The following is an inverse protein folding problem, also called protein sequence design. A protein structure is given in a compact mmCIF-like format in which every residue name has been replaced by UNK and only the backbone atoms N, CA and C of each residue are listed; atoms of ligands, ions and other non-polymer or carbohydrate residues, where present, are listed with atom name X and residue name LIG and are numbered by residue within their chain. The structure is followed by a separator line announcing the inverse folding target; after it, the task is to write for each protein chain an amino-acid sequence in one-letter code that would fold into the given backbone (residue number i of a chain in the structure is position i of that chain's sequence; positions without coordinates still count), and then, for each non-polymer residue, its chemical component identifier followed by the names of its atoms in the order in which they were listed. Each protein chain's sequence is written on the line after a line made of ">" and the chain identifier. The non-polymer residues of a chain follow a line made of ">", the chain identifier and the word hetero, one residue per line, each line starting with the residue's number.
data_IF_124864288862
#
_entry.id   IF_124864288862
#
_cell.length_a   1.000
_cell.length_b   1.000
_cell.length_c   1.000
_cell.angle_alpha   90.00
_cell.angle_beta   90.00
_cell.angle_gamma   90.00
#
_symmetry.space_group_name_H-M   'P 1'
#
loop_
_entity.id
_entity.type
_entity.pdbx_description
1 polymer ?
#
# COMPACT_ATOMS: atom_id res chain seq x y z
N UNK A 1 -1.15 -37.37 -45.37
CA UNK A 1 -1.16 -35.72 -45.53
C UNK A 1 -0.97 -35.43 -43.89
N UNK A 2 0.10 -34.70 -42.97
CA UNK A 2 0.22 -34.42 -42.01
C UNK A 2 -0.69 -33.05 -41.87
N UNK A 3 -2.14 -33.12 -40.94
CA UNK A 3 -2.92 -31.74 -40.48
C UNK A 3 -2.14 -30.65 -40.52
N UNK A 4 -2.36 -29.54 -40.57
CA UNK A 4 -1.36 -28.42 -40.96
C UNK A 4 -1.68 -27.87 -39.35
N UNK A 5 -0.72 -27.60 -38.61
CA UNK A 5 -1.02 -26.97 -37.19
C UNK A 5 -0.25 -25.83 -37.12
N UNK A 6 -1.17 -24.79 -36.01
CA UNK A 6 -0.59 -24.03 -35.78
C UNK A 6 0.50 -23.91 -34.57
N UNK A 7 0.82 -25.35 -33.93
CA UNK A 7 2.15 -25.28 -33.00
C UNK A 7 2.93 -25.59 -34.11
N UNK A 8 4.07 -24.64 -34.03
CA UNK A 8 5.19 -24.33 -34.38
C UNK A 8 6.85 -24.33 -33.69
N UNK A 9 7.31 -25.23 -33.68
CA UNK A 9 8.34 -25.76 -33.38
C UNK A 9 9.36 -24.36 -33.64
N UNK A 10 10.28 -23.73 -33.06
CA UNK A 10 11.48 -23.36 -33.48
C UNK A 10 12.59 -23.35 -32.34
N UNK A 11 13.67 -23.37 -32.50
CA UNK A 11 14.82 -23.38 -31.73
C UNK A 11 15.30 -21.87 -30.91
N UNK A 12 14.80 -20.91 -31.45
CA UNK A 12 13.90 -19.24 -30.70
C UNK A 12 12.83 -19.37 -30.04
N UNK A 13 12.07 -20.25 -30.10
CA UNK A 13 10.63 -20.12 -28.92
C UNK A 13 10.43 -18.98 -28.05
N UNK A 14 11.62 -19.45 -27.31
CA UNK A 14 11.80 -18.37 -26.05
C UNK A 14 12.12 -16.91 -26.37
N UNK A 15 12.97 -16.53 -27.07
CA UNK A 15 13.32 -15.41 -27.32
C UNK A 15 12.28 -15.17 -28.29
N UNK A 16 11.34 -15.35 -29.47
CA UNK A 16 10.10 -15.47 -29.62
C UNK A 16 9.03 -14.50 -29.30
N UNK A 17 9.15 -15.68 -27.98
CA UNK A 17 7.26 -15.17 -27.31
C UNK A 17 8.28 -14.28 -26.18
N UNK A 18 9.24 -13.80 -25.56
CA UNK A 18 9.82 -12.27 -25.24
C UNK A 18 9.72 -11.35 -25.62
N UNK A 19 10.12 -11.70 -27.14
CA UNK A 19 9.97 -9.97 -27.77
C UNK A 19 8.49 -9.96 -28.35
N UNK A 20 7.43 -11.09 -28.44
CA UNK A 20 6.02 -11.02 -28.78
C UNK A 20 5.72 -9.77 -27.23
N UNK A 21 6.08 -10.53 -26.08
CA UNK A 21 5.65 -10.07 -24.79
C UNK A 21 5.66 -8.66 -24.99
N UNK A 22 6.90 -8.39 -25.44
CA UNK A 22 7.84 -6.59 -25.53
C UNK A 22 6.90 -6.28 -25.83
N UNK A 23 6.12 -6.19 -27.23
CA UNK A 23 6.05 -5.32 -28.18
C UNK A 23 4.33 -5.70 -27.93
N UNK A 24 3.53 -6.06 -26.45
CA UNK A 24 2.43 -6.48 -26.25
C UNK A 24 2.44 -5.02 -25.13
N UNK A 25 3.69 -4.70 -24.24
CA UNK A 25 3.98 -4.01 -23.35
C UNK A 25 3.43 -5.00 -22.24
N UNK A 26 4.02 -4.50 -21.03
CA UNK A 26 3.97 -4.96 -19.84
C UNK A 26 4.47 -3.95 -18.48
N UNK A 27 3.42 -3.65 -17.68
CA UNK A 27 4.19 -2.95 -16.46
C UNK A 27 4.92 -2.94 -15.52
N UNK A 28 6.01 -4.10 -15.90
CA UNK A 28 6.98 -4.67 -15.46
C UNK A 28 8.33 -3.61 -15.74
N UNK A 29 8.33 -3.74 -16.97
CA UNK A 29 9.09 -2.54 -18.46
C UNK A 29 9.31 -1.24 -18.08
N UNK A 30 8.06 -1.23 -17.95
CA UNK A 30 7.55 0.29 -17.64
C UNK A 30 7.70 0.36 -16.00
N UNK A 31 7.74 0.01 -15.19
CA UNK A 31 8.41 0.35 -13.82
C UNK A 31 9.82 0.08 -13.96
N UNK A 32 10.26 -0.95 -14.86
CA UNK A 32 12.11 -1.32 -14.94
C UNK A 32 12.45 0.30 -15.42
N UNK A 33 11.73 1.00 -16.56
CA UNK A 33 12.11 2.23 -17.17
C UNK A 33 12.28 3.62 -16.26
N UNK A 34 11.10 3.68 -15.23
CA UNK A 34 10.81 5.14 -14.48
C UNK A 34 11.66 5.04 -13.08
N UNK A 35 11.57 3.73 -12.66
CA UNK A 35 11.49 3.16 -11.38
C UNK A 35 13.08 3.00 -11.05
N UNK A 36 13.76 3.66 -10.43
CA UNK A 36 15.43 3.79 -10.00
C UNK A 36 15.22 2.34 -8.71
N UNK A 37 14.99 1.26 -8.60
CA UNK A 37 15.28 0.07 -7.84
C UNK A 37 16.64 0.02 -7.29
N UNK A 38 17.87 0.51 -8.03
CA UNK A 38 19.06 0.55 -7.18
C UNK A 38 18.57 1.71 -5.80
N UNK A 39 17.82 3.06 -5.98
CA UNK A 39 18.19 3.96 -4.99
C UNK A 39 17.17 3.54 -3.96
N UNK A 40 16.01 2.54 -4.25
CA UNK A 40 14.80 2.11 -3.09
C UNK A 40 15.96 1.22 -2.53
N UNK A 41 16.75 0.34 -2.82
CA UNK A 41 17.60 -0.75 -2.54
C UNK A 41 18.78 0.21 -1.48
N UNK A 42 19.35 1.00 -1.74
CA UNK A 42 20.43 1.84 -1.21
C UNK A 42 19.64 2.15 0.29
N UNK A 43 18.30 2.94 0.57
CA UNK A 43 17.87 3.11 1.11
C UNK A 43 17.68 2.16 2.48
N UNK A 44 17.15 0.76 1.66
CA UNK A 44 16.63 -0.09 2.55
C UNK A 44 18.05 -0.61 3.01
N UNK A 45 19.43 -0.69 2.61
CA UNK A 45 20.65 -1.04 2.71
C UNK A 45 20.72 -0.34 4.00
N UNK A 46 20.41 1.15 3.97
CA UNK A 46 20.74 2.21 4.91
C UNK A 46 20.64 1.93 6.45
N UNK A 47 18.94 1.41 6.38
CA UNK A 47 18.37 1.34 7.49
C UNK A 47 18.33 -0.44 8.11
N UNK A 48 18.28 -0.99 7.26
CA UNK A 48 18.98 -2.74 7.44
C UNK A 48 19.46 -3.24 6.39
N UNK A 49 21.02 -2.80 7.10
CA UNK A 49 21.91 -3.73 6.64
C UNK A 49 22.31 -5.13 6.08
N UNK A 50 22.40 -5.57 5.03
CA UNK A 50 22.88 -7.14 5.17
C UNK A 50 23.85 -7.51 6.07
N UNK A 51 23.52 -8.85 6.63
CA UNK A 51 24.08 -9.68 7.57
C UNK A 51 25.41 -9.94 7.02
N UNK A 52 26.41 -9.25 7.06
CA UNK A 52 27.71 -10.25 6.72
C UNK A 52 27.83 -11.23 7.71
N UNK A 53 28.11 -12.70 7.29
CA UNK A 53 28.58 -13.40 8.09
C UNK A 53 30.31 -13.94 7.98
N UNK A 54 30.59 -13.56 8.95
CA UNK A 54 31.82 -13.67 8.82
C UNK A 54 32.65 -15.15 9.21
N UNK A 55 31.69 -16.50 9.79
CA UNK A 55 31.60 -17.77 9.60
C UNK A 55 31.08 -18.44 8.21
N UNK A 56 31.29 -17.71 7.22
CA UNK A 56 31.17 -18.68 6.09
C UNK A 56 29.54 -19.22 5.90
N UNK A 57 28.50 -18.60 5.31
CA UNK A 57 26.70 -18.83 5.45
C UNK A 57 26.52 -18.67 4.10
N UNK A 58 25.58 -19.65 3.28
CA UNK A 58 25.26 -18.86 2.47
C UNK A 58 25.31 -17.03 1.73
N UNK A 59 25.80 -16.39 1.22
CA UNK A 59 25.13 -15.12 1.07
C UNK A 59 23.96 -14.08 0.75
N UNK A 60 23.53 -13.11 1.34
CA UNK A 60 21.95 -13.12 1.30
C UNK A 60 22.33 -12.18 -0.10
N UNK A 61 21.20 -12.58 -0.27
CA UNK A 61 20.76 -12.15 -2.04
C UNK A 61 20.76 -10.40 -1.90
N UNK A 62 21.04 -9.65 -3.40
CA UNK A 62 21.07 -8.70 -3.16
C UNK A 62 19.63 -7.65 -2.67
N UNK A 63 19.89 -6.32 -2.08
CA UNK A 63 18.55 -5.90 -1.58
C UNK A 63 17.57 -5.23 -2.97
N UNK A 64 18.67 -4.74 -4.24
CA UNK A 64 17.39 -5.07 -5.72
C UNK A 64 16.66 -5.60 -5.64
N UNK A 65 17.22 -6.94 -5.75
CA UNK A 65 16.19 -8.25 -5.76
C UNK A 65 15.17 -8.13 -5.04
N UNK A 66 15.58 -8.11 -3.74
CA UNK A 66 14.41 -8.22 -2.73
C UNK A 66 13.20 -7.15 -2.65
N UNK A 67 13.73 -6.32 -3.03
CA UNK A 67 12.61 -4.85 -3.36
C UNK A 67 11.74 -5.02 -4.36
N UNK A 68 12.58 -5.72 -6.10
CA UNK A 68 11.59 -5.76 -6.87
C UNK A 68 10.66 -7.15 -6.64
N UNK A 69 10.80 -8.06 -5.71
CA UNK A 69 10.11 -9.40 -5.12
C UNK A 69 8.98 -8.79 -4.06
N UNK A 70 9.39 -7.60 -3.45
CA UNK A 70 8.37 -7.13 -2.68
C UNK A 70 7.39 -6.55 -3.35
N UNK A 71 7.91 -5.27 -4.60
CA UNK A 71 6.66 -4.82 -5.37
C UNK A 71 5.95 -5.61 -6.13
N UNK A 72 6.28 -7.20 -6.75
CA UNK A 72 5.68 -8.18 -7.62
C UNK A 72 4.66 -8.80 -6.12
N UNK A 73 4.71 -9.21 -5.39
CA UNK A 73 4.29 -9.66 -4.18
C UNK A 73 3.05 -8.77 -3.90
N UNK A 74 3.19 -7.48 -3.83
CA UNK A 74 1.53 -6.60 -3.60
C UNK A 74 1.37 -6.40 -5.31
N UNK A 75 1.66 -6.04 -6.14
CA UNK A 75 0.97 -5.74 -7.39
C UNK A 75 0.21 -7.47 -7.90
N UNK A 76 0.31 -8.08 -7.35
CA UNK A 76 -0.56 -9.68 -7.97
C UNK A 76 -0.86 -10.23 -6.29
N UNK A 77 -0.69 -9.83 -5.55
CA UNK A 77 -0.83 -10.20 -4.26
C UNK A 77 -0.61 -11.53 -3.89
N UNK A 78 0.41 -11.97 -4.19
CA UNK A 78 1.10 -13.19 -4.08
C UNK A 78 1.50 -13.39 -2.38
N UNK A 79 1.28 -14.81 -1.75
CA UNK A 79 1.97 -14.95 0.04
C UNK A 79 3.47 -15.13 -0.60
N UNK A 80 4.19 -15.72 0.65
CA UNK A 80 5.75 -15.77 0.10
C UNK A 80 5.92 -17.33 -0.86
N UNK A 81 5.22 -18.24 -0.42
CA UNK A 81 5.01 -19.59 -1.33
C UNK A 81 4.82 -19.36 -2.34
N UNK A 82 3.57 -18.62 -2.97
CA UNK A 82 3.04 -18.61 -4.27
C UNK A 82 4.12 -17.43 -4.62
N UNK A 83 5.05 -16.17 -4.40
CA UNK A 83 6.07 -16.02 -5.26
C UNK A 83 7.31 -17.04 -5.67
N UNK A 84 7.56 -17.87 -4.53
CA UNK A 84 9.02 -18.53 -4.67
C UNK A 84 8.15 -19.36 -5.90
N UNK A 85 6.68 -19.85 -5.88
CA UNK A 85 6.60 -20.91 -7.45
C UNK A 85 6.56 -19.90 -8.14
N UNK A 86 5.81 -18.53 -8.46
CA UNK A 86 5.85 -17.95 -9.69
C UNK A 86 7.67 -17.41 -9.57
N UNK A 87 8.37 -17.29 -9.22
CA UNK A 87 9.66 -17.20 -9.42
C UNK A 87 10.27 -17.85 -10.14
N UNK A 88 9.99 -19.53 -9.76
CA UNK A 88 10.22 -20.57 -11.19
C UNK A 88 9.83 -20.55 -12.23
N UNK A 89 8.21 -20.43 -12.01
CA UNK A 89 7.52 -20.34 -13.36
C UNK A 89 7.67 -19.39 -14.28
N UNK A 90 7.60 -17.79 -13.71
CA UNK A 90 7.07 -17.21 -14.82
C UNK A 90 7.89 -16.05 -15.32
N UNK A 91 8.35 -16.40 -16.53
CA UNK A 91 9.54 -15.48 -17.50
C UNK A 91 9.40 -13.95 -17.01
N UNK A 92 8.06 -13.46 -17.06
CA UNK A 92 8.06 -12.42 -16.79
C UNK A 92 8.66 -11.78 -15.30
N UNK A 93 8.48 -12.30 -14.56
CA UNK A 93 9.07 -11.88 -13.01
C UNK A 93 10.45 -12.59 -12.82
N UNK A 94 10.96 -13.17 -13.61
CA UNK A 94 12.68 -13.94 -13.75
C UNK A 94 13.27 -12.63 -14.07
N UNK A 95 12.81 -12.27 -15.21
CA UNK A 95 13.30 -10.67 -15.88
C UNK A 95 13.39 -9.86 -15.27
N UNK A 96 12.37 -9.17 -14.91
CA UNK A 96 12.09 -8.09 -13.72
C UNK A 96 12.81 -8.41 -12.17
N UNK A 97 13.07 -9.13 -11.72
CA UNK A 97 13.63 -10.24 -10.74
C UNK A 97 15.22 -9.77 -11.32
N UNK A 98 16.14 -9.61 -12.30
CA UNK A 98 17.40 -10.44 -12.96
C UNK A 98 17.59 -11.72 -12.46
N UNK A 99 16.17 -12.49 -12.89
CA UNK A 99 16.75 -14.06 -12.49
C UNK A 99 16.76 -14.85 -13.17
N UNK A 100 16.67 -14.39 -14.69
CA UNK A 100 16.68 -15.28 -16.51
C UNK A 100 17.49 -16.12 -16.48
N UNK A 101 18.95 -16.11 -15.41
CA UNK A 101 20.48 -16.70 -15.58
C UNK A 101 20.46 -17.18 -14.50
N UNK A 102 20.00 -16.77 -13.57
CA UNK A 102 19.86 -17.48 -11.82
C UNK A 102 19.63 -19.41 -11.90
N UNK A 103 20.77 -19.92 -11.38
CA UNK A 103 20.30 -21.19 -11.12
C UNK A 103 19.33 -20.95 -9.28
N UNK A 104 19.55 -20.03 -8.58
CA UNK A 104 18.81 -19.67 -7.70
C UNK A 104 18.09 -18.65 -7.79
N UNK A 105 16.69 -19.18 -6.62
CA UNK A 105 16.15 -18.25 -6.47
C UNK A 105 15.73 -18.15 -4.87
N UNK A 106 14.93 -16.98 -4.37
CA UNK A 106 14.31 -17.03 -3.09
C UNK A 106 13.54 -17.51 -2.51
N UNK A 107 13.63 -18.15 -1.71
CA UNK A 107 12.45 -19.22 -1.07
C UNK A 107 11.74 -18.44 0.00
N UNK A 108 10.07 -19.11 0.25
CA UNK A 108 9.12 -18.15 1.10
C UNK A 108 9.99 -18.11 2.32
N UNK A 109 10.98 -18.23 3.26
CA UNK A 109 11.42 -18.20 4.42
C UNK A 109 12.55 -17.01 4.16
N UNK A 110 13.28 -17.21 3.52
CA UNK A 110 14.12 -15.80 2.38
C UNK A 110 12.97 -14.54 2.30
N UNK A 111 12.23 -14.31 1.52
CA UNK A 111 11.63 -13.50 1.39
C UNK A 111 10.43 -12.71 3.29
N UNK A 112 10.31 -14.13 3.88
CA UNK A 112 9.71 -13.46 5.31
C UNK A 112 10.54 -13.15 5.67
N UNK A 113 12.40 -13.44 6.54
CA UNK A 113 13.15 -12.83 6.92
C UNK A 113 13.59 -12.13 6.46
N UNK A 114 13.87 -11.53 5.30
CA UNK A 114 13.89 -10.12 4.47
C UNK A 114 13.07 -8.84 4.67
N UNK A 115 11.58 -9.43 4.53
CA UNK A 115 10.69 -8.94 5.16
C UNK A 115 10.22 -8.05 6.77
N UNK A 116 10.48 -9.21 7.92
CA UNK A 116 10.79 -8.84 8.99
C UNK A 116 11.83 -7.98 9.45
N UNK A 117 13.19 -8.21 8.33
CA UNK A 117 14.56 -7.38 8.87
C UNK A 117 14.34 -5.63 8.37
N UNK A 118 13.62 -5.78 7.60
CA UNK A 118 12.83 -4.13 7.08
C UNK A 118 12.35 -3.29 7.39
N UNK A 119 10.97 -4.84 8.46
CA UNK A 119 10.04 -4.11 9.31
C UNK A 119 10.38 -3.41 10.25
N UNK A 120 11.10 -4.17 11.46
CA UNK A 120 12.02 -3.88 12.52
C UNK A 120 12.65 -2.93 12.38
N UNK A 121 13.41 -2.71 11.45
CA UNK A 121 14.31 -1.19 11.10
C UNK A 121 13.64 0.26 10.16
N UNK A 122 12.31 -0.47 10.57
CA UNK A 122 11.21 1.20 9.73
C UNK A 122 11.62 1.19 8.29
N UNK A 123 11.88 0.41 7.54
CA UNK A 123 11.73 0.12 6.09
C UNK A 123 9.97 0.28 5.38
N UNK A 124 8.90 0.35 6.48
CA UNK A 124 7.85 0.67 5.70
C UNK A 124 8.05 2.46 4.93
N UNK A 125 8.41 3.14 6.06
CA UNK A 125 8.61 4.56 5.49
C UNK A 125 9.55 5.19 4.96
N UNK A 126 10.70 3.82 5.01
CA UNK A 126 12.10 4.38 4.40
C UNK A 126 11.52 3.78 3.02
N UNK A 127 10.70 2.75 2.58
CA UNK A 127 10.72 2.80 0.88
C UNK A 127 9.67 3.61 0.37
N UNK A 128 8.54 4.31 1.30
CA UNK A 128 7.53 5.04 0.76
C UNK A 128 8.59 6.39 0.54
N UNK A 129 9.10 6.52 1.43
CA UNK A 129 9.70 8.02 1.41
C UNK A 129 10.69 7.89 0.16
N UNK A 130 11.22 6.55 -0.19
CA UNK A 130 11.80 6.94 -1.57
C UNK A 130 11.29 6.66 -2.75
N UNK A 131 9.94 5.93 -2.44
CA UNK A 131 9.47 6.37 -3.75
C UNK A 131 8.61 7.63 -3.79
N UNK A 132 8.21 8.67 -2.86
CA UNK A 132 7.84 9.69 -2.72
C UNK A 132 8.70 10.95 -3.47
N UNK A 133 10.42 10.55 -3.01
CA UNK A 133 11.55 11.45 -3.45
C UNK A 133 11.93 11.13 -4.95
N UNK A 134 11.49 9.76 -5.41
CA UNK A 134 12.14 9.73 -6.94
C UNK A 134 10.22 10.19 -7.84
N UNK A 135 9.48 10.51 -6.92
CA UNK A 135 8.15 11.36 -7.46
C UNK A 135 8.75 12.82 -7.51
N UNK A 136 9.44 13.14 -6.99
CA UNK A 136 9.59 14.94 -6.72
C UNK A 136 10.33 14.86 -7.73
N UNK A 137 11.33 14.22 -7.79
CA UNK A 137 12.79 14.50 -8.67
C UNK A 137 12.19 14.15 -10.67
N UNK A 138 11.27 13.66 -10.46
CA UNK A 138 10.23 13.04 -11.82
C UNK A 138 9.54 14.63 -11.92
N UNK A 139 9.17 15.25 -10.89
CA UNK A 139 8.85 16.71 -10.99
C UNK A 139 7.19 16.28 -10.66
N UNK A 140 6.65 15.41 -10.09
CA UNK A 140 5.08 15.20 -9.81
C UNK A 140 5.34 15.69 -8.01
N UNK A 141 4.72 17.00 -8.03
CA UNK A 141 4.65 18.03 -6.79
C UNK A 141 3.27 18.07 -6.62
N UNK A 142 2.72 17.88 -5.73
CA UNK A 142 1.25 17.84 -5.16
C UNK A 142 1.56 19.63 -5.16
N UNK A 143 0.05 19.96 -6.24
CA UNK A 143 0.47 21.55 -6.45
C UNK A 143 -1.68 21.39 -6.46
N UNK A 144 -2.19 20.80 -6.69
CA UNK A 144 -3.60 20.54 -6.38
C UNK A 144 -4.50 20.48 -5.33
N UNK A 145 -3.66 20.82 -4.17
CA UNK A 145 -4.26 20.50 -2.61
C UNK A 145 -4.58 18.96 -2.49
N UNK A 146 -4.87 18.61 -1.32
CA UNK A 146 -4.43 17.45 -0.90
C UNK A 146 -6.19 16.57 -0.07
N UNK A 147 -6.60 15.19 -0.88
CA UNK A 147 -7.48 15.00 -0.11
C UNK A 147 -7.58 13.80 1.04
N UNK A 148 -8.20 13.92 2.07
CA UNK A 148 -7.84 12.80 3.12
C UNK A 148 -9.00 12.45 3.73
N UNK A 149 -8.98 11.08 2.87
CA UNK A 149 -10.20 10.10 3.18
C UNK A 149 -9.25 8.55 4.14
N UNK A 150 -10.30 7.68 4.54
CA UNK A 150 -9.86 6.28 5.34
C UNK A 150 -10.75 5.10 4.53
N UNK A 151 -10.10 4.29 5.07
CA UNK A 151 -10.87 3.13 4.21
C UNK A 151 -10.47 1.59 5.17
N UNK A 152 -11.69 0.71 5.19
CA UNK A 152 -11.46 -0.18 6.17
C UNK A 152 -10.55 -1.35 5.15
N UNK A 153 -9.83 -1.97 6.06
CA UNK A 153 -9.11 -3.39 5.54
C UNK A 153 -9.27 -4.31 6.77
N UNK A 154 -10.18 -5.33 5.92
CA UNK A 154 -10.34 -6.74 6.58
C UNK A 154 -9.21 -7.20 6.94
N UNK A 155 -9.39 -8.10 8.36
CA UNK A 155 -8.43 -9.13 8.69
C UNK A 155 -9.03 -10.30 8.62
N UNK A 156 -8.51 -11.35 8.74
CA UNK A 156 -9.44 -12.57 9.38
C UNK A 156 -10.13 -12.54 10.80
N UNK A 157 -11.24 -12.93 10.50
CA UNK A 157 -12.40 -12.61 11.58
C UNK A 157 -11.93 -14.61 12.51
N UNK A 158 -11.74 -13.77 13.83
CA UNK A 158 -11.51 -14.37 14.82
C UNK A 158 -12.28 -15.06 15.40
N UNK A 159 -12.93 -16.27 16.20
CA UNK A 159 -13.54 -16.46 17.17
C UNK A 159 -13.06 -16.32 18.54
N UNK A 160 -13.70 -16.16 19.25
CA UNK A 160 -13.01 -15.81 20.55
C UNK A 160 -13.77 -16.01 21.31
N UNK A 161 -13.90 -16.60 22.74
CA UNK A 161 -14.66 -16.86 23.88
C UNK A 161 -15.23 -15.42 24.56
N UNK A 162 -16.33 -15.20 25.08
CA UNK A 162 -16.31 -14.26 25.53
C UNK A 162 -15.41 -13.33 26.57
N UNK A 163 -14.97 -14.54 27.23
CA UNK A 163 -13.95 -14.32 28.70
C UNK A 163 -12.95 -14.00 27.81
N UNK A 164 -11.86 -14.92 27.25
CA UNK A 164 -10.96 -14.26 25.87
C UNK A 164 -11.01 -12.96 25.75
N UNK A 165 -12.03 -12.53 25.30
CA UNK A 165 -12.66 -11.05 24.22
C UNK A 165 -12.44 -9.88 25.51
N UNK A 166 -12.87 -10.45 26.91
CA UNK A 166 -12.27 -9.56 27.61
C UNK A 166 -11.59 -8.90 27.83
N UNK A 167 -10.49 -10.14 28.15
CA UNK A 167 -9.37 -10.21 28.56
C UNK A 167 -8.29 -9.35 27.35
N UNK A 168 -8.44 -9.83 26.06
CA UNK A 168 -7.75 -8.96 24.71
C UNK A 168 -8.59 -7.49 24.67
N UNK A 169 -9.54 -7.20 25.16
CA UNK A 169 -9.67 -6.00 25.32
C UNK A 169 -9.34 -4.76 26.51
N UNK A 170 -8.63 -5.27 26.96
CA UNK A 170 -7.84 -4.93 28.16
C UNK A 170 -6.19 -5.04 27.89
N UNK A 171 -5.89 -5.23 26.49
CA UNK A 171 -4.40 -5.66 26.27
C UNK A 171 -4.26 -6.52 26.29
N UNK A 172 -4.22 -7.07 27.19
CA UNK A 172 -3.82 -8.74 28.05
C UNK A 172 -3.80 -9.87 27.00
N UNK A 173 -2.74 -10.99 27.31
CA UNK A 173 -3.09 -12.01 26.44
C UNK A 173 -3.84 -13.23 27.84
N UNK A 174 -4.64 -13.94 27.04
CA UNK A 174 -5.41 -15.09 27.96
C UNK A 174 -4.52 -15.76 28.68
N UNK A 175 -4.41 -16.13 29.61
CA UNK A 175 -3.26 -17.58 30.44
C UNK A 175 -3.29 -18.34 29.82
N UNK A 176 -4.80 -19.14 29.47
CA UNK A 176 -5.05 -20.46 28.84
C UNK A 176 -4.72 -20.23 27.12
N UNK A 177 -4.42 -19.62 26.41
CA UNK A 177 -3.62 -19.53 25.12
C UNK A 177 -2.35 -20.40 24.90
N UNK A 178 -2.23 -21.56 24.94
CA UNK A 178 -0.81 -22.25 23.84
C UNK A 178 -0.31 -21.26 23.48
N UNK A 179 1.03 -21.57 23.26
CA UNK A 179 2.09 -20.65 22.58
C UNK A 179 1.63 -20.91 20.68
N UNK A 180 1.34 -21.76 20.15
CA UNK A 180 0.72 -21.90 18.89
C UNK A 180 -0.82 -21.00 18.68
N UNK A 181 -1.52 -21.27 19.65
CA UNK A 181 -2.23 -19.91 19.99
C UNK A 181 -2.15 -18.53 19.87
N UNK A 182 -1.68 -18.26 20.46
CA UNK A 182 -0.67 -16.94 20.65
C UNK A 182 -0.07 -16.40 19.64
N UNK A 183 0.33 -17.01 18.60
CA UNK A 183 1.40 -16.59 17.41
C UNK A 183 0.16 -16.34 16.13
N UNK A 184 -1.32 -17.01 16.50
CA UNK A 184 -2.18 -17.18 15.36
C UNK A 184 -3.59 -16.16 15.51
N UNK A 185 -3.26 -15.78 16.80
CA UNK A 185 -4.60 -14.50 17.41
C UNK A 185 -3.89 -13.38 17.36
N UNK A 186 -4.89 -13.00 16.57
CA UNK A 186 -4.37 -11.22 16.17
C UNK A 186 -5.28 -10.27 17.32
N UNK A 187 -4.58 -10.01 18.25
CA UNK A 187 -4.87 -9.15 19.33
C UNK A 187 -5.19 -7.38 18.84
N UNK A 188 -4.44 -7.26 17.83
CA UNK A 188 -4.95 -5.38 17.59
C UNK A 188 -5.88 -5.26 16.66
N UNK A 189 -5.74 -6.12 15.85
CA UNK A 189 -7.76 -6.07 15.20
C UNK A 189 -8.80 -5.59 15.62
N UNK A 190 -9.59 -5.05 15.45
CA UNK A 190 -10.53 -4.63 15.93
C UNK A 190 -11.87 -4.34 15.18
N UNK A 191 -12.90 -4.90 15.94
CA UNK A 191 -14.03 -4.65 15.45
C UNK A 191 -14.47 -3.11 15.12
N UNK A 192 -15.40 -2.71 14.00
CA UNK A 192 -16.24 -1.27 13.82
C UNK A 192 -17.38 -1.65 13.11
N UNK A 193 -18.54 -0.96 13.18
CA UNK A 193 -19.76 -0.85 12.12
C UNK A 193 -19.89 -0.09 11.44
N UNK A 194 -20.10 -0.08 10.01
CA UNK A 194 -19.90 1.14 9.21
C UNK A 194 -21.36 0.47 8.35
N UNK A 195 -22.06 1.40 7.96
CA UNK A 195 -23.02 1.29 7.14
C UNK A 195 -23.70 0.14 7.67
N UNK A 196 -24.44 -0.61 9.08
CA UNK A 196 -24.68 -1.31 9.49
C UNK A 196 -24.19 -2.87 9.78
N UNK A 197 -22.62 -2.93 8.43
CA UNK A 197 -22.26 -3.91 8.56
C UNK A 197 -21.14 -4.01 8.99
N UNK A 198 -20.48 -4.94 9.93
CA UNK A 198 -19.80 -5.31 10.87
C UNK A 198 -18.27 -5.31 10.16
N UNK A 199 -16.89 -5.12 10.29
CA UNK A 199 -15.65 -5.07 10.04
C UNK A 199 -15.11 -5.44 11.00
N UNK A 200 -14.00 -6.52 10.86
CA UNK A 200 -12.45 -6.71 11.55
C UNK A 200 -11.93 -6.52 10.95
N UNK A 201 -10.98 -5.83 11.68
CA UNK A 201 -9.48 -5.60 11.02
C UNK A 201 -9.20 -4.00 11.24
N UNK A 202 -8.40 -3.73 10.40
CA UNK A 202 -7.79 -2.29 10.34
C UNK A 202 -7.95 -1.08 9.45
N UNK A 203 -7.51 0.15 9.82
CA UNK A 203 -7.57 1.38 9.25
C UNK A 203 -6.66 1.92 8.26
N UNK A 204 -6.87 2.26 6.97
CA UNK A 204 -5.68 2.64 6.38
C UNK A 204 -6.44 4.26 5.60
N UNK A 205 -5.82 5.41 6.58
CA UNK A 205 -6.42 6.49 6.49
C UNK A 205 -4.65 7.37 5.12
N UNK A 206 -5.11 7.81 4.19
CA UNK A 206 -4.48 8.51 3.34
C UNK A 206 -4.64 10.18 3.33
N UNK A 207 -3.67 11.07 2.89
CA UNK A 207 -3.50 11.97 2.01
C UNK A 207 -3.08 11.62 0.42
N UNK A 208 -4.28 12.16 -0.17
CA UNK A 208 -4.02 12.12 -1.78
C UNK A 208 -3.56 13.29 -2.66
N UNK A 209 -2.73 13.51 -3.29
CA UNK A 209 -2.36 14.76 -4.35
C UNK A 209 -3.88 14.66 -5.00
N UNK A 210 -4.31 15.86 -4.74
CA UNK A 210 -6.02 15.74 -5.99
C UNK A 210 -5.35 15.83 -7.47
N UNK A 211 -4.62 16.10 -7.84
CA UNK A 211 -3.95 16.16 -9.52
C UNK A 211 -3.79 14.63 -9.61
N UNK A 212 -2.42 14.28 -9.91
CA UNK A 212 -2.52 12.75 -9.61
C UNK A 212 -2.95 11.40 -9.74
N UNK A 213 -3.38 11.95 -8.40
CA UNK A 213 -3.35 11.03 -7.29
C UNK A 213 -2.74 10.20 -6.47
N UNK A 214 -1.30 10.48 -6.43
CA UNK A 214 -0.30 9.93 -5.43
C UNK A 214 -1.40 10.25 -4.40
N UNK A 215 -0.14 9.36 -3.85
CA UNK A 215 -0.75 9.13 -1.45
C UNK A 215 0.62 9.71 -1.60
N UNK A 216 0.63 10.85 -0.35
CA UNK A 216 1.67 11.90 -0.32
C UNK A 216 2.10 11.26 1.30
N UNK A 217 0.78 10.99 2.49
CA UNK A 217 0.59 11.02 3.50
C UNK A 217 -0.14 9.22 3.87
N UNK A 218 0.30 8.54 4.85
CA UNK A 218 -0.62 7.51 5.64
C UNK A 218 0.01 7.44 6.72
N UNK A 219 -1.24 6.71 7.35
CA UNK A 219 -1.53 5.81 8.70
C UNK A 219 -2.46 5.11 8.91
N UNK A 220 -1.89 3.89 9.65
CA UNK A 220 -2.51 2.93 9.78
C UNK A 220 -2.69 2.89 11.27
N UNK A 221 -4.11 2.49 11.60
CA UNK A 221 -4.74 2.27 12.85
C UNK A 221 -5.38 0.64 13.02
N UNK A 222 -5.89 0.75 13.98
CA UNK A 222 -6.89 -0.60 14.16
C UNK A 222 -8.27 -0.07 13.77
N UNK A 223 -9.21 -1.16 13.49
CA UNK A 223 -10.23 -0.56 12.62
C UNK A 223 -11.67 0.49 13.65
N UNK A 224 -11.30 0.06 14.75
CA UNK A 224 -12.42 0.85 15.69
C UNK A 224 -12.12 2.64 16.36
N UNK A 225 -10.47 2.82 15.74
CA UNK A 225 -10.25 4.12 15.70
C UNK A 225 -10.70 5.06 15.34
N UNK A 226 -11.43 6.39 15.70
CA UNK A 226 -12.58 7.25 14.72
C UNK A 226 -11.64 8.26 13.61
N UNK A 227 -11.74 7.99 12.73
CA UNK A 227 -11.08 9.01 11.49
C UNK A 227 -10.52 9.74 11.75
N UNK A 228 -11.41 10.91 12.17
CA UNK A 228 -10.91 12.23 12.94
C UNK A 228 -9.56 12.36 13.69
N UNK A 229 -9.17 10.83 14.21
CA UNK A 229 -8.00 11.26 15.11
C UNK A 229 -6.63 11.24 14.09
N UNK A 230 -6.86 10.71 13.01
CA UNK A 230 -5.48 10.40 11.66
C UNK A 230 -5.44 11.73 10.75
N UNK A 231 -6.57 12.65 11.05
CA UNK A 231 -6.23 13.65 9.91
C UNK A 231 -5.22 14.52 10.22
N UNK A 232 -4.25 14.88 11.64
CA UNK A 232 -3.28 15.49 11.47
C UNK A 232 -1.88 14.56 11.40
N UNK A 233 -2.25 13.28 11.30
CA UNK A 233 -0.92 12.42 11.29
C UNK A 233 -0.97 12.59 9.48
N UNK A 234 -2.23 12.38 9.04
CA UNK A 234 -1.78 12.36 7.08
C UNK A 234 -2.77 13.67 6.34
N UNK A 235 -1.98 14.60 7.35
CA UNK A 235 -1.73 16.00 6.96
C UNK A 235 -0.59 16.90 6.36
N UNK A 236 -0.20 16.35 4.76
CA UNK A 236 0.64 16.57 4.41
C UNK A 236 1.00 18.21 4.29
N UNK A 237 2.29 19.16 5.15
CA UNK A 237 2.16 20.26 5.36
C UNK A 237 3.34 21.02 4.60
N UNK A 238 3.78 19.83 3.87
CA UNK A 238 4.46 20.12 2.52
C UNK A 238 4.08 20.37 1.49
N UNK A 239 2.93 20.39 1.08
CA UNK A 239 2.15 20.76 -0.11
C UNK A 239 1.79 21.80 -0.16
N UNK A 240 2.08 22.22 -1.64
CA UNK A 240 2.30 23.96 -2.31
C UNK A 240 0.96 23.96 -1.68
N UNK A 241 0.11 23.40 -2.54
CA UNK A 241 -1.27 24.12 -2.02
C UNK A 241 -1.96 23.41 -0.26
N UNK A 242 -2.72 24.94 0.01
CA UNK A 242 -3.15 25.08 1.20
C UNK A 242 -4.70 23.92 1.35
N UNK A 243 -5.24 23.63 0.16
CA UNK A 243 -6.46 23.11 -0.06
C UNK A 243 -6.67 21.86 0.78
N UNK A 244 -7.07 21.14 1.21
CA UNK A 244 -7.89 19.92 2.23
C UNK A 244 -9.24 19.79 1.97
N UNK A 245 -9.29 18.43 1.31
CA UNK A 245 -10.66 17.94 1.30
C UNK A 245 -11.13 17.07 1.89
N UNK A 246 -11.78 17.05 3.16
CA UNK A 246 -12.28 15.63 3.72
C UNK A 246 -13.91 15.54 3.81
N UNK A 247 -13.79 14.20 4.34
CA UNK A 247 -15.53 13.77 4.47
C UNK A 247 -16.42 14.66 5.71
N UNK A 248 -17.37 14.16 5.77
CA UNK A 248 -17.90 14.63 6.90
C UNK A 248 -17.52 14.24 9.02
N UNK A 249 -16.88 13.07 8.25
CA UNK A 249 -16.34 12.34 9.77
C UNK A 249 -15.26 12.74 10.07
N UNK A 250 -15.02 13.89 9.43
CA UNK A 250 -13.67 14.32 9.69
C UNK A 250 -13.83 15.74 10.06
N UNK A 251 -15.27 16.35 10.08
CA UNK A 251 -16.10 17.59 10.79
C UNK A 251 -15.28 17.68 12.69
N UNK A 252 -14.82 19.04 12.42
CA UNK A 252 -13.89 19.26 13.90
C UNK A 252 -14.13 20.66 14.14
N UNK A 253 -14.77 21.41 14.43
CA UNK A 253 -14.76 23.46 14.66
C UNK A 253 -12.98 23.85 15.13
N UNK A 254 -12.82 22.94 15.73
CA UNK A 254 -11.41 23.32 16.85
C UNK A 254 -10.01 23.04 15.47
N UNK A 255 -10.60 22.19 14.98
CA UNK A 255 -9.72 21.90 14.08
C UNK A 255 -9.25 23.17 12.72
N UNK A 256 -10.79 22.89 12.42
CA UNK A 256 -10.59 24.09 11.38
C UNK A 256 -10.66 25.79 11.32
N UNK A 257 -10.75 25.63 12.80
CA UNK A 257 -10.27 27.43 13.24
C UNK A 257 -8.58 27.26 13.39
N UNK A 258 -8.29 26.67 13.91
CA UNK A 258 -6.22 26.01 13.76
C UNK A 258 -6.13 26.18 12.49
N UNK A 259 -6.61 25.13 11.38
CA UNK A 259 -6.26 25.16 10.05
C UNK A 259 -6.33 26.33 8.88
N UNK A 260 -7.46 27.44 9.61
CA UNK A 260 -7.75 28.45 8.63
C UNK A 260 -6.93 29.51 9.78
N UNK A 261 -6.46 29.77 10.79
CA UNK A 261 -5.03 30.10 11.60
C UNK A 261 -4.26 30.10 11.14
N UNK A 262 -3.52 28.71 10.53
CA UNK A 262 -2.34 28.96 9.92
C UNK A 262 -2.23 28.51 8.14
N UNK A 263 -3.76 29.05 7.67
CA UNK A 263 -3.43 29.55 6.42
C UNK A 263 -4.09 28.63 5.54
N UNK A 264 -4.22 27.35 6.00
CA UNK A 264 -5.44 26.01 5.15
C UNK A 264 -6.37 26.68 4.65
N UNK A 265 -7.26 26.26 3.59
CA UNK A 265 -8.38 26.03 3.26
C UNK A 265 -9.27 24.64 3.46
N UNK A 266 -10.06 24.61 4.16
CA UNK A 266 -10.84 22.98 4.56
C UNK A 266 -12.09 23.33 3.96
N UNK A 267 -11.96 22.22 2.83
CA UNK A 267 -13.06 21.64 2.38
C UNK A 267 -13.50 20.31 3.06
N UNK A 268 -14.32 20.86 4.29
CA UNK A 268 -14.51 19.29 5.16
C UNK A 268 -16.19 19.22 4.81
N UNK A 269 -16.67 18.27 4.64
CA UNK A 269 -18.26 17.79 4.39
C UNK A 269 -19.11 18.35 5.91
N UNK A 270 -20.30 19.09 5.91
CA UNK A 270 -20.99 19.08 7.30
C UNK A 270 -21.83 17.98 7.50
N UNK A 271 -21.86 17.43 8.65
CA UNK A 271 -22.71 16.67 9.10
C UNK A 271 -24.34 17.61 9.24
N UNK A 272 -25.19 16.20 9.55
CA UNK A 272 -26.38 17.27 9.59
C UNK A 272 -26.90 17.04 11.22
N UNK A 273 -27.13 17.98 11.90
CA UNK A 273 -27.65 17.67 13.09
C UNK A 273 -28.56 17.22 13.47
N UNK A 274 -28.31 16.93 14.97
CA UNK A 274 -29.39 15.46 15.69
C UNK A 274 -31.19 16.08 15.63
N UNK A 275 -31.92 15.07 14.58
CA UNK A 275 -32.84 15.14 14.42
C UNK A 275 -32.95 15.91 13.63
N UNK A 276 -32.45 16.75 12.60
CA UNK A 276 -32.56 17.64 11.78
C UNK A 276 -31.91 17.19 10.40
N UNK A 277 -32.84 17.57 9.08
CA UNK A 277 -32.01 17.41 7.61
C UNK A 277 -31.46 18.26 7.49
N UNK A 278 -30.22 18.15 6.75
CA UNK A 278 -29.26 19.15 6.17
C UNK A 278 -30.10 20.03 5.38
N UNK A 279 -29.18 21.15 5.77
CA UNK A 279 -30.04 22.43 5.29
C UNK A 279 -29.40 22.67 3.40
N UNK A 280 -30.29 23.31 3.02
CA UNK A 280 -30.08 22.97 1.90
C UNK A 280 -28.29 23.84 1.06
N UNK A 281 -28.16 24.76 2.34
CA UNK A 281 -26.67 25.44 2.08
C UNK A 281 -26.02 24.24 2.13
N UNK A 282 -25.48 23.48 3.13
CA UNK A 282 -25.08 22.23 3.55
C UNK A 282 -25.10 21.45 2.60
N UNK A 283 -26.07 20.84 2.14
CA UNK A 283 -25.75 19.78 0.44
C UNK A 283 -25.42 20.35 -0.25
N UNK A 284 -25.22 21.79 -0.75
CA UNK A 284 -24.79 22.67 -2.26
C UNK A 284 -23.08 22.51 -1.55
N UNK A 285 -22.90 22.62 0.02
CA UNK A 285 -21.42 22.88 0.07
C UNK A 285 -21.23 21.29 -0.18
N UNK A 286 -21.61 20.27 0.11
CA UNK A 286 -21.08 18.87 0.41
C UNK A 286 -21.19 18.45 -0.94
N UNK A 287 -22.09 18.74 -1.93
CA UNK A 287 -21.68 18.02 -2.57
C UNK A 287 -20.67 18.51 -4.41
N UNK A 288 -20.54 20.28 -3.96
CA UNK A 288 -19.16 21.02 -4.03
C UNK A 288 -17.71 19.85 -3.60
N UNK A 289 -17.95 19.92 -2.66
CA UNK A 289 -16.91 18.90 -2.31
C UNK A 289 -16.70 17.52 -2.01
N UNK A 290 -17.65 17.23 -2.37
CA UNK A 290 -17.67 15.73 -3.36
C UNK A 290 -16.70 15.59 -4.41
N UNK A 291 -17.20 15.99 -5.78
CA UNK A 291 -16.57 15.94 -6.68
C UNK A 291 -15.24 15.67 -6.80
N UNK A 292 -14.20 16.95 -5.95
CA UNK A 292 -13.19 16.76 -5.99
C UNK A 292 -12.48 15.32 -5.09
N UNK A 293 -13.33 15.22 -4.52
CA UNK A 293 -13.02 14.02 -3.35
C UNK A 293 -13.39 12.60 -4.07
N UNK A 294 -14.09 12.75 -5.06
CA UNK A 294 -14.31 11.34 -5.23
C UNK A 294 -12.85 10.60 -6.26
N UNK A 295 -12.05 11.60 -6.59
CA UNK A 295 -10.60 10.94 -7.44
C UNK A 295 -10.19 9.87 -6.09
N UNK A 296 -10.21 10.45 -4.69
CA UNK A 296 -9.87 9.24 -3.77
C UNK A 296 -10.13 7.85 -3.36
N UNK A 297 -11.71 8.00 -4.37
CA UNK A 297 -12.18 6.46 -4.57
C UNK A 297 -11.37 5.62 -5.82
N UNK A 298 -10.94 6.39 -6.96
CA UNK A 298 -9.52 5.61 -7.79
C UNK A 298 -8.62 4.76 -7.36
N UNK A 299 -8.10 5.73 -6.38
CA UNK A 299 -6.58 5.62 -5.28
C UNK A 299 -7.53 3.70 -4.69
N UNK A 300 -8.50 4.12 -3.63
CA UNK A 300 -8.92 2.90 -3.03
C UNK A 300 -9.43 1.88 -4.05
N UNK A 301 -9.78 2.22 -5.34
CA UNK A 301 -10.49 1.00 -6.36
C UNK A 301 -8.63 0.42 -6.41
N UNK A 302 -7.88 1.14 -7.07
CA UNK A 302 -6.54 0.39 -7.83
C UNK A 302 -6.44 -0.50 -6.42
N UNK A 303 -5.96 0.47 -5.43
CA UNK A 303 -5.30 -0.50 -4.40
C UNK A 303 -6.03 -2.08 -4.09
N UNK A 304 -7.55 -2.01 -4.54
CA UNK A 304 -8.27 -2.96 -3.87
C UNK A 304 -7.97 -3.74 -5.30
N UNK A 305 -7.82 -3.23 -6.49
CA UNK A 305 -7.42 -4.46 -8.13
C UNK A 305 -5.94 -5.03 -7.32
N UNK A 306 -4.96 -4.93 -6.75
CA UNK A 306 -3.85 -5.25 -6.09
C UNK A 306 -4.28 -6.10 -5.19
N UNK A 307 -5.29 -6.87 -5.06
CA UNK A 307 -5.22 -8.17 -4.54
C UNK A 307 -6.55 -7.78 -3.12
N UNK A 308 -7.64 -7.05 -3.08
CA UNK A 308 -8.53 -6.40 -1.97
C UNK A 308 -7.87 -5.72 -1.30
N UNK A 309 -9.37 -5.33 -0.38
CA UNK A 309 -9.06 -4.91 1.05
C UNK A 309 -8.74 -5.96 2.27
N UNK A 310 -8.01 -7.22 2.05
CA UNK A 310 -7.64 -7.97 2.79
C UNK A 310 -6.22 -8.13 3.29
N UNK A 311 -6.15 -8.14 4.31
CA UNK A 311 -4.73 -8.11 4.69
C UNK A 311 -4.74 -9.76 6.08
N UNK A 312 -2.97 -10.11 5.56
CA UNK A 312 -2.82 -11.67 5.82
C UNK A 312 -2.00 -11.80 6.93
N UNK A 313 -1.68 -10.57 7.18
CA UNK A 313 -0.45 -10.38 8.54
C UNK A 313 -1.74 -10.11 9.71
N UNK A 314 -0.81 -11.07 11.26
CA UNK A 314 -1.12 -10.40 12.09
C UNK A 314 -0.62 -9.69 13.15
N UNK A 315 -1.35 -8.65 13.72
CA UNK A 315 -0.65 -7.69 14.36
C UNK A 315 -0.28 -6.24 13.45
N UNK A 316 -0.54 -4.89 14.53
CA UNK A 316 -0.53 -3.99 13.92
C UNK A 316 0.92 -3.11 12.98
N UNK A 317 1.64 -3.55 13.94
CA UNK A 317 3.49 -3.65 13.08
C UNK A 317 3.29 -4.27 11.90
N UNK A 318 2.98 -5.22 11.37
CA UNK A 318 2.64 -6.13 10.34
C UNK A 318 1.82 -5.51 9.05
N UNK A 319 0.97 -5.22 10.40
CA UNK A 319 -0.96 -4.39 9.01
C UNK A 319 0.30 -2.96 8.54
N UNK A 320 0.46 -2.73 8.99
CA UNK A 320 0.89 -0.77 8.51
C UNK A 320 2.36 -1.57 7.41
N UNK A 321 3.49 -1.87 8.04
CA UNK A 321 4.29 -2.23 7.28
C UNK A 321 3.20 -2.92 5.48
N UNK A 322 2.71 -3.82 5.73
CA UNK A 322 2.15 -4.33 4.44
C UNK A 322 1.18 -3.34 3.74
N UNK A 323 0.38 -1.82 4.57
CA UNK A 323 -0.59 -1.26 3.67
C UNK A 323 0.44 0.11 3.30
N UNK A 324 1.88 0.10 4.14
CA UNK A 324 2.88 1.26 3.68
C UNK A 324 3.32 0.69 2.24
N UNK A 325 3.84 -0.39 2.09
CA UNK A 325 4.57 -0.82 1.32
C UNK A 325 3.08 -1.34 -0.37
N UNK A 326 2.10 -1.36 -0.10
CA UNK A 326 1.16 -1.58 -0.97
C UNK A 326 0.69 -0.11 -0.95
N UNK A 327 0.77 0.97 -0.46
CA UNK A 327 0.74 2.27 -1.02
C UNK A 327 1.94 2.67 -2.11
N UNK A 328 2.90 2.82 -1.56
CA UNK A 328 4.26 2.86 -2.21
C UNK A 328 3.97 2.24 -3.47
N UNK A 329 3.46 0.85 -3.61
CA UNK A 329 3.28 0.12 -5.09
C UNK A 329 2.51 0.66 -5.64
N UNK A 330 1.31 1.29 -4.92
CA UNK A 330 -0.11 1.64 -5.87
C UNK A 330 0.86 3.55 -6.76
N UNK A 331 1.67 4.18 -6.43
CA UNK A 331 2.41 5.28 -6.13
C UNK A 331 2.97 4.76 -7.37
N UNK A 332 4.02 3.92 -7.31
CA UNK A 332 4.85 3.09 -8.70
C UNK A 332 3.82 2.88 -9.81
N UNK A 333 2.60 2.27 -9.65
CA UNK A 333 1.72 1.58 -10.71
C UNK A 333 1.49 2.99 -11.30
N UNK A 334 1.22 3.89 -10.21
CA UNK A 334 0.63 5.10 -10.88
C UNK A 334 1.13 6.17 -11.60
N UNK A 335 2.42 6.17 -11.23
CA UNK A 335 3.52 6.79 -11.96
C UNK A 335 3.15 6.48 -13.21
N UNK A 336 3.69 4.64 -13.51
CA UNK A 336 3.71 4.44 -14.99
C UNK A 336 2.29 4.24 -15.45
N UNK A 337 1.35 4.70 -15.20
CA UNK A 337 0.13 4.69 -15.90
C UNK A 337 0.13 6.64 -16.49
N UNK A 338 0.46 7.14 -15.92
CA UNK A 338 0.72 8.72 -15.99
C UNK A 338 1.65 8.68 -17.30
N UNK A 339 3.12 8.05 -17.29
CA UNK A 339 3.95 8.22 -17.78
C UNK A 339 3.74 7.49 -19.03
N UNK A 340 2.68 6.55 -19.31
CA UNK A 340 2.49 5.72 -20.55
C UNK A 340 1.42 7.05 -21.32
N UNK A 341 0.80 7.60 -20.10
CA UNK A 341 -0.33 8.23 -21.19
C UNK A 341 0.18 9.32 -21.46
N UNK A 342 1.47 9.67 -21.29
CA UNK A 342 2.24 11.10 -21.67
C UNK A 342 2.22 11.97 -20.82
N UNK A 343 1.41 11.74 -19.64
CA UNK A 343 0.81 13.40 -18.57
C UNK A 343 2.52 13.95 -17.96
N UNK A 344 2.78 14.82 -18.61
CA UNK A 344 3.67 15.88 -18.08
C UNK A 344 3.79 16.29 -16.92
N UNK A 345 4.45 16.32 -15.65
CA UNK A 345 4.39 17.35 -14.51
C UNK A 345 4.39 18.93 -15.05
N UNK A 346 3.30 19.21 -14.09
CA UNK A 346 3.27 20.72 -14.20
C UNK A 346 4.27 21.25 -13.20
#
# INVERSE_FOLDING_TARGET
>A
MKKPSAVKTSLFAAEEREQKLDRKGDLLSVLEKHVSFAALAAEVDRIAPRAESTQGGRPPYPTELMVRVLVLQHLYKLSDEAMEYQLLDRLSFQRFCGLRHSASIPDEKTLWVFRERIREAGGADALFNAVQQQLQQQGFIARGGQIIDATLVEAPRQHLHKDDKAIVAQDATPANWTPAQRRQKDTDASWTKKHSKSHHGYKLSISADRQHKFIRKRHVSTAKEHDTKHFEQVLDRTNTSRDVWADKGYEDRQREQRLNAAGWRPHIQRKAKPGKPQSDCQKKRNTRIARPRARVEHVFGAMSAMGGKFIRTIGLARAEFGLSIKAAVYNLQRLCTLKEAGIVPI
#
